data_IF_908772565494
#
_entry.id   IF_908772565494
#
_cell.length_a   1.000
_cell.length_b   1.000
_cell.length_c   1.000
_cell.angle_alpha   90.00
_cell.angle_beta   90.00
_cell.angle_gamma   90.00
#
_symmetry.space_group_name_H-M   'P 1'
#
loop_
_entity.id
_entity.type
_entity.pdbx_description
1 polymer ?
#
# COMPACT_ATOMS: atom_id res chain seq x y z
N UNK A 1 -16.28 -2.50 -8.70
CA UNK A 1 -15.69 -3.48 -8.00
C UNK A 1 -14.45 -2.43 -7.33
N UNK A 2 -14.28 -2.59 -5.96
CA UNK A 2 -13.53 -1.56 -5.60
C UNK A 2 -12.06 -2.07 -5.56
N UNK A 3 -10.94 -1.53 -6.57
CA UNK A 3 -9.55 -2.10 -6.58
C UNK A 3 -8.78 -1.95 -5.59
N UNK A 4 -8.29 -3.34 -4.94
CA UNK A 4 -7.63 -2.92 -3.73
C UNK A 4 -5.91 -3.17 -3.90
N UNK A 5 -5.09 -2.48 -3.53
CA UNK A 5 -3.63 -2.39 -4.20
C UNK A 5 -2.88 -2.44 -2.69
N UNK A 6 -1.81 -3.32 -2.69
CA UNK A 6 -0.96 -3.41 -1.66
C UNK A 6 0.25 -3.01 -1.95
N UNK A 7 0.51 -1.92 -1.02
CA UNK A 7 2.11 -1.40 -2.00
C UNK A 7 2.99 -1.92 -0.73
N UNK A 8 3.99 -2.29 -1.21
CA UNK A 8 5.66 -2.81 -0.91
C UNK A 8 6.40 -1.77 0.24
N UNK A 9 6.90 -2.53 1.28
CA UNK A 9 7.47 -1.49 1.85
C UNK A 9 8.81 -0.67 1.26
N UNK A 10 9.20 -1.12 0.35
CA UNK A 10 10.66 -1.18 -0.67
C UNK A 10 10.30 -0.03 -1.27
N UNK A 11 8.61 0.71 -1.03
CA UNK A 11 7.86 1.62 -2.49
C UNK A 11 7.85 2.63 -1.48
N UNK A 12 8.64 4.04 -2.29
CA UNK A 12 8.77 5.23 -1.82
C UNK A 12 7.05 5.80 -1.62
N UNK A 13 7.10 6.49 -0.13
CA UNK A 13 5.76 6.57 0.67
C UNK A 13 4.95 7.89 -0.05
N UNK A 14 5.86 8.70 -1.16
CA UNK A 14 4.95 9.49 -2.03
C UNK A 14 3.93 8.99 -2.59
N UNK A 15 4.45 7.80 -3.13
CA UNK A 15 3.42 7.17 -4.37
C UNK A 15 1.90 6.71 -3.51
N UNK A 16 2.04 6.00 -2.36
CA UNK A 16 0.42 5.80 -2.40
C UNK A 16 -0.07 6.74 -2.03
N UNK A 17 0.71 8.13 -1.38
CA UNK A 17 -0.29 9.63 -1.01
C UNK A 17 -0.98 10.51 -2.40
N UNK A 18 -0.03 10.16 -3.30
CA UNK A 18 -0.31 10.86 -4.20
C UNK A 18 -1.26 9.83 -5.52
N UNK A 19 -1.42 9.02 -4.64
CA UNK A 19 -2.52 7.90 -5.84
C UNK A 19 -3.85 7.75 -4.84
N UNK A 20 -3.59 7.86 -3.92
CA UNK A 20 -4.85 8.01 -2.85
C UNK A 20 -5.35 9.29 -3.49
N UNK A 21 -4.77 10.73 -3.91
CA UNK A 21 -5.00 11.96 -4.16
C UNK A 21 -5.67 11.75 -5.96
N UNK A 22 -5.00 11.22 -6.09
CA UNK A 22 -5.36 11.29 -8.11
C UNK A 22 -6.91 10.17 -8.06
N UNK A 23 -6.53 9.26 -7.25
CA UNK A 23 -7.70 7.83 -7.48
C UNK A 23 -8.50 7.41 -5.69
N UNK A 24 -9.51 8.67 -5.27
CA UNK A 24 -9.76 8.30 -4.20
C UNK A 24 -10.71 7.26 -4.58
N UNK A 25 -11.23 6.44 -5.32
CA UNK A 25 -12.58 5.23 -5.01
C UNK A 25 -11.21 3.58 -5.05
N UNK A 26 -10.09 3.91 -5.21
CA UNK A 26 -9.02 2.74 -5.00
C UNK A 26 -8.83 2.66 -3.67
N UNK A 27 -8.76 1.25 -2.81
CA UNK A 27 -8.25 1.18 -1.32
C UNK A 27 -6.85 0.80 -1.78
N UNK A 28 -6.10 1.96 -1.18
CA UNK A 28 -4.44 1.66 -0.86
C UNK A 28 -4.13 1.23 -0.14
N UNK A 29 -3.41 0.22 0.84
CA UNK A 29 -2.73 0.17 1.71
C UNK A 29 -1.32 -0.38 1.62
N UNK A 30 -0.40 0.04 2.40
CA UNK A 30 1.26 0.21 2.33
C UNK A 30 1.73 -1.16 3.37
N UNK A 31 2.27 -1.96 2.94
CA UNK A 31 2.96 -2.86 4.29
C UNK A 31 3.39 -2.29 5.20
N UNK A 32 2.94 -2.75 6.21
CA UNK A 32 3.61 -1.88 7.32
C UNK A 32 2.42 -1.15 8.16
N UNK A 33 1.10 -1.12 7.39
CA UNK A 33 -0.15 -0.17 7.61
C UNK A 33 -0.73 -1.32 9.12
N UNK A 34 -1.97 -0.96 9.48
CA UNK A 34 -2.46 -1.18 10.19
C UNK A 34 -3.44 -2.55 9.35
N UNK A 35 -3.43 -3.67 9.43
CA UNK A 35 -4.24 -4.69 8.76
C UNK A 35 -3.39 -5.28 7.51
N UNK A 36 -2.54 -4.61 7.33
CA UNK A 36 -1.18 -5.27 6.25
C UNK A 36 -0.56 -6.35 6.99
N UNK A 37 0.31 -6.54 5.40
CA UNK A 37 1.68 -8.28 6.64
C UNK A 37 2.29 -6.91 7.42
N UNK A 38 3.22 -7.42 8.30
CA UNK A 38 4.51 -6.68 9.21
C UNK A 38 5.55 -6.63 8.28
N UNK A 39 6.17 -5.37 7.78
CA UNK A 39 7.46 -5.12 7.64
C UNK A 39 8.76 -6.24 7.66
N UNK A 40 9.25 -6.63 6.87
CA UNK A 40 10.20 -7.78 7.09
C UNK A 40 9.76 -8.97 6.77
N UNK A 41 8.73 -9.12 6.01
CA UNK A 41 8.40 -11.01 5.48
C UNK A 41 10.08 -10.77 4.52
N UNK A 42 10.64 -11.84 5.35
CA UNK A 42 12.02 -12.49 4.11
C UNK A 42 11.18 -13.66 3.80
N UNK A 43 11.30 -12.90 1.86
CA UNK A 43 11.09 -13.58 1.09
C UNK A 43 11.73 -14.80 1.20
N UNK A 44 11.09 -15.86 1.41
CA UNK A 44 11.33 -17.79 1.61
C UNK A 44 12.09 -18.10 -0.33
#
# INVERSE_FOLDING_TARGET
MTLKYLIDENVNSVYPQQLRRREPEIIIRVVGEPDTPKLGTLDP
#
